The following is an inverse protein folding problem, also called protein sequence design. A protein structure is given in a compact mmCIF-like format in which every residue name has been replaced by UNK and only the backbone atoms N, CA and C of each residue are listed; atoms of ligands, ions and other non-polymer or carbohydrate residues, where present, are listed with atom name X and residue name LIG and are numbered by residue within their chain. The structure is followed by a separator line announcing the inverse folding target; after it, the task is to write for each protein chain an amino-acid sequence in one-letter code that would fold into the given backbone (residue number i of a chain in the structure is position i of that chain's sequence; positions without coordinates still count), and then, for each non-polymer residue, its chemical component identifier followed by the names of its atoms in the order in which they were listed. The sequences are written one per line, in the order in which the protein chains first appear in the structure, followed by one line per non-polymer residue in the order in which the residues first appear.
data_IF_713864268225
#
_entry.id   IF_713864268225
#
_cell.length_a   1.000
_cell.length_b   1.000
_cell.length_c   1.000
_cell.angle_alpha   90.00
_cell.angle_beta   90.00
_cell.angle_gamma   90.00
#
_symmetry.space_group_name_H-M   'P 1'
#
loop_
_entity.id
_entity.type
_entity.pdbx_description
1 polymer ?
#
# COMPACT_ATOMS: atom_id res chain seq x y z
N UNK A 1 -12.11 8.23 -12.13
CA UNK A 1 -11.06 6.84 -12.54
C UNK A 1 -10.44 6.94 -13.88
N UNK A 2 -8.91 6.39 -14.00
CA UNK A 2 -8.47 6.79 -15.01
C UNK A 2 -9.09 5.98 -16.50
N UNK A 3 -9.46 5.67 -16.60
CA UNK A 3 -10.81 5.57 -17.80
C UNK A 3 -11.26 6.34 -18.21
N UNK A 4 -11.81 7.11 -17.43
CA UNK A 4 -12.50 8.71 -17.98
C UNK A 4 -11.45 9.21 -18.22
N UNK A 5 -10.55 9.55 -18.50
CA UNK A 5 -9.64 10.07 -18.93
C UNK A 5 -8.66 10.05 -20.17
N UNK A 6 -8.72 8.66 -20.33
CA UNK A 6 -8.38 8.25 -21.67
C UNK A 6 -8.93 8.54 -23.11
N UNK A 7 -10.40 9.07 -22.85
CA UNK A 7 -11.04 9.88 -24.17
C UNK A 7 -12.14 10.69 -23.63
N UNK A 8 -11.93 12.01 -24.23
CA UNK A 8 -12.06 12.64 -24.06
C UNK A 8 -14.06 12.57 -23.63
N UNK A 9 -14.19 13.24 -22.62
CA UNK A 9 -16.00 13.07 -22.38
C UNK A 9 -16.75 11.99 -23.34
N UNK A 10 -16.62 10.68 -22.40
CA UNK A 10 -18.06 9.72 -22.68
C UNK A 10 -18.13 9.42 -21.21
N UNK A 11 -19.13 9.98 -20.68
CA UNK A 11 -19.50 9.36 -18.49
C UNK A 11 -19.74 7.85 -19.54
N UNK A 12 -19.08 7.23 -18.51
CA UNK A 12 -18.81 5.60 -18.71
C UNK A 12 -19.97 4.75 -17.55
N UNK A 13 -20.91 4.47 -17.66
CA UNK A 13 -21.67 4.11 -16.83
C UNK A 13 -21.34 3.15 -15.47
N UNK A 14 -21.71 3.26 -14.69
CA UNK A 14 -21.12 2.24 -13.29
C UNK A 14 -21.41 0.48 -13.99
N UNK A 15 -22.21 0.02 -14.77
CA UNK A 15 -22.26 -1.23 -15.42
C UNK A 15 -21.18 -1.72 -16.30
N UNK A 16 -20.89 -0.54 -16.85
CA UNK A 16 -20.14 -0.81 -17.62
C UNK A 16 -18.34 -0.77 -17.33
N UNK A 17 -18.34 -0.05 -16.00
CA UNK A 17 -17.04 0.25 -15.84
C UNK A 17 -17.01 -1.20 -14.82
N UNK A 18 -18.02 -1.28 -14.19
CA UNK A 18 -18.00 -2.83 -12.94
C UNK A 18 -17.84 -4.17 -13.87
N UNK A 19 -18.18 -4.13 -15.23
CA UNK A 19 -17.54 -5.53 -16.52
C UNK A 19 -16.32 -4.93 -17.05
N UNK A 20 -15.95 -3.68 -16.70
CA UNK A 20 -14.49 -3.89 -17.33
C UNK A 20 -13.43 -4.19 -16.22
N UNK A 21 -13.98 -3.61 -15.01
CA UNK A 21 -13.05 -4.52 -14.07
C UNK A 21 -12.92 -5.81 -13.84
N UNK A 22 -14.14 -6.43 -14.08
CA UNK A 22 -14.44 -8.12 -13.89
C UNK A 22 -13.49 -8.75 -15.37
N UNK A 23 -13.70 -8.24 -16.13
CA UNK A 23 -12.83 -8.85 -17.34
C UNK A 23 -11.18 -8.03 -16.70
N UNK A 24 -11.07 -7.17 -16.51
CA UNK A 24 -9.71 -6.70 -16.22
C UNK A 24 -8.95 -8.30 -15.03
N UNK A 25 -9.90 -8.64 -14.26
CA UNK A 25 -9.54 -9.46 -13.20
C UNK A 25 -10.01 -10.97 -14.14
N UNK A 26 -10.57 -11.20 -14.71
CA UNK A 26 -10.23 -12.19 -15.41
C UNK A 26 -9.29 -12.88 -16.27
N UNK A 27 -8.91 -11.55 -16.92
CA UNK A 27 -7.58 -11.42 -17.48
C UNK A 27 -6.41 -11.67 -16.89
N UNK A 28 -6.62 -10.91 -15.74
CA UNK A 28 -5.43 -10.70 -15.10
C UNK A 28 -5.19 -12.27 -14.16
N UNK A 29 -6.29 -12.87 -13.90
CA UNK A 29 -6.36 -14.53 -13.50
C UNK A 29 -6.25 -15.63 -14.66
N UNK A 30 -6.15 -15.45 -15.78
CA UNK A 30 -6.32 -16.81 -16.72
C UNK A 30 -5.12 -16.42 -17.26
N UNK A 31 -4.21 -14.96 -17.37
CA UNK A 31 -3.06 -14.97 -18.08
C UNK A 31 -1.53 -15.72 -17.17
N UNK A 32 -2.02 -16.39 -16.41
CA UNK A 32 -0.86 -16.58 -15.19
C UNK A 32 -0.47 -15.13 -14.65
N UNK A 33 -0.81 -14.38 -13.71
CA UNK A 33 -0.05 -14.24 -13.25
C UNK A 33 1.51 -14.46 -12.84
N UNK A 34 2.09 -13.61 -13.15
CA UNK A 34 3.66 -14.08 -12.74
C UNK A 34 3.83 -14.55 -11.43
N UNK A 35 5.11 -15.18 -11.24
CA UNK A 35 5.74 -15.79 -9.94
C UNK A 35 5.79 -14.74 -8.86
N UNK A 36 4.69 -14.29 -8.31
CA UNK A 36 5.04 -12.66 -7.39
C UNK A 36 5.42 -13.37 -6.19
N UNK A 37 6.39 -12.89 -5.84
CA UNK A 37 7.16 -13.25 -4.62
C UNK A 37 7.18 -12.74 -3.79
N UNK A 38 6.69 -12.23 -2.42
CA UNK A 38 7.67 -11.39 -1.35
C UNK A 38 8.86 -10.86 -1.77
N UNK A 39 9.25 -9.60 -1.14
CA UNK A 39 10.73 -9.20 -1.59
C UNK A 39 11.20 -9.34 -0.01
N UNK A 40 12.73 -9.72 -0.21
CA UNK A 40 12.77 -10.13 1.01
C UNK A 40 12.76 -9.78 2.70
N UNK A 41 12.69 -9.88 3.61
CA UNK A 41 12.34 -9.19 4.76
C UNK A 41 11.10 -9.12 4.88
N UNK A 42 9.71 -9.01 4.00
CA UNK A 42 8.61 -8.62 3.86
C UNK A 42 7.50 -9.36 5.07
N UNK A 43 7.61 -10.91 4.82
CA UNK A 43 7.25 -11.70 5.67
C UNK A 43 7.48 -11.88 7.05
N UNK A 44 8.95 -11.33 7.21
CA UNK A 44 8.78 -11.32 8.97
C UNK A 44 8.87 -9.67 9.33
N UNK A 45 8.87 -8.96 8.47
CA UNK A 45 8.28 -7.43 9.00
C UNK A 45 7.04 -7.91 9.67
N UNK A 46 5.99 -8.26 8.22
CA UNK A 46 4.59 -8.47 8.53
C UNK A 46 3.98 -9.28 9.65
N UNK A 47 5.18 -10.12 10.13
CA UNK A 47 4.68 -11.05 11.42
C UNK A 47 5.09 -10.27 12.45
N UNK A 48 6.39 -9.90 12.55
CA UNK A 48 7.03 -9.03 13.58
C UNK A 48 5.56 -7.50 14.09
N UNK A 49 5.33 -7.16 13.04
CA UNK A 49 4.22 -5.37 13.23
C UNK A 49 2.85 -6.58 13.71
N UNK A 50 2.68 -7.64 13.18
CA UNK A 50 1.08 -8.48 13.25
C UNK A 50 1.24 -8.59 15.29
N UNK A 51 2.39 -9.01 15.60
CA UNK A 51 2.85 -9.27 16.96
C UNK A 51 2.41 -8.07 18.12
N UNK A 52 2.77 -6.82 17.48
CA UNK A 52 2.41 -5.73 17.95
C UNK A 52 1.16 -5.29 18.45
N UNK A 53 0.91 -5.30 19.54
CA UNK A 53 -0.79 -5.15 19.85
C UNK A 53 -1.21 -3.40 19.43
N UNK A 54 -0.26 -2.61 19.09
CA UNK A 54 -0.94 -1.74 19.19
C UNK A 54 -0.29 -1.02 17.83
N UNK A 55 -0.30 -2.06 16.96
CA UNK A 55 0.46 -1.64 15.45
C UNK A 55 -1.24 -1.96 14.50
N UNK A 56 -1.75 -2.14 13.43
CA UNK A 56 -2.47 -2.16 12.87
C UNK A 56 -1.82 -2.37 11.47
N UNK A 57 -1.84 -3.19 10.71
CA UNK A 57 -1.51 -3.34 9.16
C UNK A 57 -2.45 -3.08 8.01
N UNK A 58 -2.62 -2.63 7.02
CA UNK A 58 -2.91 -2.21 6.11
C UNK A 58 -2.46 -2.04 4.23
N UNK A 59 -3.09 -2.09 3.53
CA UNK A 59 -2.88 -2.31 2.16
C UNK A 59 -3.26 -0.99 1.10
N UNK A 60 -2.47 -0.41 0.86
CA UNK A 60 -2.55 0.52 0.11
C UNK A 60 -1.73 1.02 -1.24
N UNK A 61 -2.69 0.76 -2.33
CA UNK A 61 -2.38 0.39 -3.32
C UNK A 61 -2.91 1.14 -4.63
N UNK A 62 -2.65 1.50 -6.08
CA UNK A 62 -3.48 2.04 -6.97
C UNK A 62 -4.19 0.70 -8.02
N UNK A 63 -4.03 0.25 -7.30
CA UNK A 63 -5.02 -0.79 -8.00
C UNK A 63 -6.35 -1.29 -7.46
N UNK A 64 -7.05 -1.62 -8.08
CA UNK A 64 -8.82 -2.24 -7.78
C UNK A 64 -8.46 -3.42 -6.65
N UNK A 65 -9.83 -3.80 -5.42
CA UNK A 65 -9.31 -4.10 -4.72
C UNK A 65 -9.30 -5.65 -4.79
N UNK A 66 -9.83 -6.20 -5.83
CA UNK A 66 -9.95 -7.90 -6.11
C UNK A 66 -8.74 -8.14 -6.50
N UNK A 67 -7.75 -7.31 -7.54
CA UNK A 67 -6.72 -7.07 -8.28
C UNK A 67 -5.77 -7.49 -7.30
N UNK A 68 -5.22 -6.33 -6.62
CA UNK A 68 -4.72 -5.84 -5.29
C UNK A 68 -4.20 -7.05 -4.19
N UNK A 69 -5.42 -7.79 -3.74
CA UNK A 69 -5.90 -8.73 -2.79
C UNK A 69 -5.06 -9.89 -2.95
N UNK A 70 -5.19 -10.24 -4.58
CA UNK A 70 -5.58 -11.22 -5.49
C UNK A 70 -3.09 -11.65 -5.89
N UNK A 71 -3.01 -10.34 -5.70
CA UNK A 71 -1.25 -10.11 -5.70
C UNK A 71 -0.62 -10.49 -4.03
N UNK A 72 -1.77 -9.79 -3.21
CA UNK A 72 -0.92 -10.37 -2.53
C UNK A 72 -1.02 -11.70 -1.98
N UNK A 73 -2.15 -12.52 -2.23
CA UNK A 73 -2.23 -13.90 -2.23
C UNK A 73 -1.37 -14.68 -2.79
N UNK A 74 -0.85 -14.48 -4.43
CA UNK A 74 0.31 -14.93 -5.15
C UNK A 74 1.58 -14.62 -4.50
N UNK A 75 1.50 -13.65 -3.70
CA UNK A 75 3.02 -13.16 -2.83
C UNK A 75 3.04 -14.15 -1.66
N UNK A 76 2.15 -14.43 -1.04
CA UNK A 76 2.38 -15.81 -0.32
C UNK A 76 2.14 -15.28 0.93
N UNK A 77 1.55 -13.82 1.30
CA UNK A 77 1.45 -12.94 2.65
C UNK A 77 -0.01 -12.74 3.16
N UNK A 78 -0.84 -13.04 1.92
CA UNK A 78 -2.36 -12.19 2.77
C UNK A 78 -2.65 -13.14 3.75
N UNK A 79 -2.36 -14.07 4.49
CA UNK A 79 -2.53 -14.39 5.82
C UNK A 79 -2.39 -13.11 6.74
N UNK A 80 -1.14 -12.49 6.96
CA UNK A 80 -0.61 -11.45 7.20
C UNK A 80 -1.66 -10.40 7.26
N UNK A 81 -2.41 -10.41 6.29
CA UNK A 81 -4.02 -8.80 6.12
C UNK A 81 -5.08 -8.93 6.67
N UNK A 82 -4.81 -9.86 8.46
CA UNK A 82 -5.67 -10.57 9.04
C UNK A 82 -7.09 -9.58 8.56
N UNK A 83 -7.78 -8.73 8.78
CA UNK A 83 -8.59 -7.95 8.77
C UNK A 83 -8.85 -7.09 7.54
N UNK A 84 -8.27 -7.30 6.53
CA UNK A 84 -8.30 -7.05 4.97
C UNK A 84 -8.35 -5.64 5.54
N UNK A 85 -8.02 -4.43 5.96
CA UNK A 85 -7.69 -3.17 6.04
C UNK A 85 -7.03 -2.56 4.65
N UNK A 86 -7.56 -1.66 3.91
CA UNK A 86 -7.29 -1.38 2.98
C UNK A 86 -7.57 -0.07 2.58
N UNK A 87 -7.25 0.44 1.21
CA UNK A 87 -7.43 1.85 0.31
C UNK A 87 -6.81 1.30 -0.88
N UNK A 88 -7.68 1.60 -2.24
CA UNK A 88 -7.78 0.90 -3.35
C UNK A 88 -7.59 2.17 -4.40
N UNK A 89 -7.68 1.60 -5.96
CA UNK A 89 -7.38 2.46 -7.32
C UNK A 89 -9.04 3.07 -7.15
N UNK A 90 -10.16 2.65 -6.47
CA UNK A 90 -11.29 3.11 -7.05
C UNK A 90 -11.63 4.85 -6.16
N UNK A 91 -10.34 5.21 -5.28
CA UNK A 91 -10.06 6.20 -4.74
C UNK A 91 -9.10 7.33 -5.66
N UNK A 92 -8.72 8.02 -6.27
CA UNK A 92 -8.51 9.14 -7.37
C UNK A 92 -7.09 9.49 -6.38
N UNK A 93 -7.56 10.43 -5.55
CA UNK A 93 -6.23 10.78 -4.62
C UNK A 93 -5.29 9.54 -4.09
N UNK A 94 -4.15 9.31 -4.15
CA UNK A 94 -3.08 8.78 -3.70
C UNK A 94 -3.04 9.17 -2.18
N UNK A 95 -3.24 10.17 -1.52
CA UNK A 95 -3.45 10.79 0.18
C UNK A 95 -4.57 10.10 0.74
N UNK A 96 -5.73 9.90 -0.31
CA UNK A 96 -6.75 10.02 0.21
C UNK A 96 -7.24 8.43 0.54
N UNK A 97 -6.32 7.50 -0.41
CA UNK A 97 -6.32 6.23 -0.07
C UNK A 97 -5.93 5.45 0.94
N UNK A 98 -4.66 6.72 1.53
CA UNK A 98 -3.93 5.97 2.79
C UNK A 98 -4.98 6.74 3.67
N UNK A 99 -5.68 8.02 3.62
CA UNK A 99 -6.21 8.25 4.44
C UNK A 99 -7.76 7.24 5.08
N UNK A 100 -8.19 6.65 3.80
CA UNK A 100 -9.32 5.66 4.05
C UNK A 100 -9.13 4.46 4.84
N UNK A 101 -7.94 4.23 4.51
CA UNK A 101 -7.02 2.12 5.58
C UNK A 101 -7.10 3.01 6.22
N UNK A 102 -6.66 4.23 7.09
CA UNK A 102 -6.50 4.45 8.23
C UNK A 102 -7.65 5.12 9.32
N UNK A 103 -9.05 5.44 8.69
CA UNK A 103 -10.33 5.59 8.47
C UNK A 103 -10.86 3.95 9.07
N UNK A 104 -10.98 3.12 8.23
CA UNK A 104 -11.34 1.88 8.30
C UNK A 104 -10.24 1.25 9.51
N UNK A 105 -9.43 1.18 9.85
CA UNK A 105 -8.92 1.04 10.86
C UNK A 105 -9.17 1.35 12.37
N UNK A 106 -8.95 2.71 11.99
CA UNK A 106 -8.91 3.32 13.41
C UNK A 106 -11.11 2.68 14.28
N UNK A 107 -12.20 2.41 12.68
CA UNK A 107 -13.55 2.17 12.93
C UNK A 107 -13.49 0.90 13.14
N UNK A 108 -12.73 -0.16 13.02
CA UNK A 108 -12.57 -1.40 13.75
C UNK A 108 -12.16 -1.51 14.84
N UNK A 109 -10.75 -0.63 15.78
CA UNK A 109 -9.96 -0.65 16.48
C UNK A 109 -11.30 0.18 17.21
N UNK A 110 -11.93 0.84 17.31
CA UNK A 110 -12.65 1.46 18.35
C UNK A 110 -11.70 2.83 18.60
N UNK A 111 -10.93 3.32 17.99
CA UNK A 111 -9.77 3.97 18.92
C UNK A 111 -9.04 4.99 17.71
N UNK A 112 -8.46 5.89 18.08
CA UNK A 112 -7.71 6.72 17.15
C UNK A 112 -6.30 6.49 17.09
N UNK A 113 -5.36 6.11 15.85
CA UNK A 113 -3.99 5.99 15.87
C UNK A 113 -3.23 7.54 16.27
N UNK A 114 -2.17 7.29 16.96
CA UNK A 114 -1.59 8.42 17.03
C UNK A 114 -0.16 8.58 15.71
N UNK A 115 -0.10 7.71 15.50
CA UNK A 115 0.78 7.69 14.20
C UNK A 115 0.84 6.89 12.97
N UNK A 116 1.27 6.99 11.76
CA UNK A 116 0.27 6.81 10.74
C UNK A 116 1.50 6.79 9.89
N UNK A 117 2.56 5.44 9.18
CA UNK A 117 3.52 5.48 8.32
C UNK A 117 3.06 4.41 7.62
N UNK A 118 3.91 5.10 6.61
CA UNK A 118 3.82 4.30 5.33
C UNK A 118 4.92 4.01 3.99
N UNK A 119 4.88 3.05 3.75
CA UNK A 119 6.07 2.64 3.36
C UNK A 119 6.07 2.24 1.50
N UNK A 120 7.12 2.66 0.61
CA UNK A 120 6.67 2.53 -0.40
C UNK A 120 8.05 2.52 -1.31
N UNK A 121 7.97 2.51 -2.96
CA UNK A 121 9.23 2.16 -3.43
C UNK A 121 9.31 3.52 -4.12
N UNK A 122 8.02 4.18 -4.56
CA UNK A 122 8.08 5.35 -5.31
C UNK A 122 8.05 6.64 -5.08
N UNK A 123 8.23 7.70 -5.97
CA UNK A 123 8.27 9.62 -5.49
C UNK A 123 6.55 9.38 -5.17
N UNK A 124 5.67 8.74 -5.45
CA UNK A 124 4.52 8.63 -5.00
C UNK A 124 3.90 8.72 -3.97
N UNK A 125 4.30 7.47 -3.34
CA UNK A 125 4.33 7.05 -2.20
C UNK A 125 4.72 8.24 -0.61
N UNK A 126 5.85 9.00 -1.16
CA UNK A 126 6.26 9.47 -0.24
C UNK A 126 5.49 10.75 -0.34
N UNK A 127 5.23 11.66 -1.65
CA UNK A 127 4.13 12.28 -1.40
C UNK A 127 3.16 12.15 -1.16
N UNK A 128 1.92 10.71 -1.11
CA UNK A 128 1.17 11.07 -0.33
C UNK A 128 0.77 10.27 1.07
N UNK A 129 2.15 10.25 1.36
CA UNK A 129 2.42 9.93 3.41
C UNK A 129 1.77 11.01 3.68
N UNK A 130 3.22 12.03 3.06
CA UNK A 130 3.21 13.48 3.14
C UNK A 130 1.93 14.41 3.31
N UNK A 131 1.19 14.09 1.91
CA UNK A 131 -0.28 14.61 1.94
C UNK A 131 -1.01 13.99 2.79
N UNK A 132 -0.75 13.07 3.59
CA UNK A 132 -1.88 12.13 4.39
C UNK A 132 -1.21 12.34 5.97
N UNK A 133 -0.36 13.33 6.34
CA UNK A 133 0.09 13.67 7.54
C UNK A 133 0.68 12.12 8.12
N UNK A 134 1.43 11.18 6.85
CA UNK A 134 1.95 9.93 7.64
C UNK A 134 3.34 9.91 7.47
N UNK A 135 4.31 9.07 8.72
CA UNK A 135 5.48 8.99 8.03
C UNK A 135 6.50 8.53 6.86
N UNK A 136 6.52 9.08 5.81
CA UNK A 136 6.99 8.48 4.58
C UNK A 136 8.53 7.85 4.81
N UNK A 137 8.32 6.51 4.37
CA UNK A 137 9.16 5.78 4.33
C UNK A 137 9.25 5.31 3.27
N UNK A 138 10.45 5.58 2.41
CA UNK A 138 10.94 4.66 1.24
C UNK A 138 11.86 3.60 0.90
N UNK A 139 11.54 2.75 0.09
CA UNK A 139 12.53 1.27 0.06
C UNK A 139 13.65 1.59 -1.50
N UNK A 140 14.89 1.25 -1.82
CA UNK A 140 14.86 1.07 -2.73
C UNK A 140 14.78 0.09 -4.17
N UNK A 141 13.84 -0.85 -3.22
CA UNK A 141 13.72 -1.76 -4.22
C UNK A 141 12.97 -1.88 -5.46
N UNK A 142 12.25 -0.67 -5.42
CA UNK A 142 12.25 -0.07 -7.16
C UNK A 142 13.24 1.25 -8.03
N UNK A 143 12.30 1.65 -9.06
CA UNK A 143 13.39 2.48 -10.01
C UNK A 143 14.26 3.17 -9.28
N UNK A 144 13.64 3.81 -7.85
CA UNK A 144 13.65 4.97 -7.60
C UNK A 144 15.41 4.71 -5.97
N UNK A 145 16.02 5.89 -5.50
CA UNK A 145 17.16 5.91 -5.15
C UNK A 145 16.66 7.15 -4.12
N UNK A 146 17.76 6.91 -2.82
CA UNK A 146 18.09 7.98 -2.18
C UNK A 146 17.82 9.28 -2.05
N UNK A 147 18.37 10.01 -3.17
CA UNK A 147 18.06 11.57 -3.85
C UNK A 147 17.25 11.58 -4.89
N UNK A 148 16.37 10.40 -5.45
CA UNK A 148 15.04 11.02 -6.18
C UNK A 148 13.89 11.42 -4.85
N UNK A 149 13.85 10.88 -3.57
CA UNK A 149 13.09 11.03 -2.85
C UNK A 149 12.31 12.37 -2.42
N UNK A 150 11.39 12.98 -2.50
CA UNK A 150 11.13 14.15 -1.39
C UNK A 150 11.42 14.20 -0.40
N UNK A 151 12.41 15.07 0.49
CA UNK A 151 12.43 15.36 1.93
C UNK A 151 11.16 16.56 2.26
N UNK A 152 10.71 15.80 3.38
CA UNK A 152 11.32 14.88 5.01
C UNK A 152 11.01 13.75 4.42
N UNK A 153 12.33 12.30 4.34
CA UNK A 153 11.55 10.72 4.28
C UNK A 153 12.81 10.19 4.58
N UNK A 154 12.42 9.18 5.64
CA UNK A 154 13.33 8.00 5.76
C UNK A 154 13.68 7.13 4.07
N UNK A 155 14.42 6.87 3.96
CA UNK A 155 14.87 5.81 3.08
C UNK A 155 16.03 4.24 3.39
N UNK A 156 15.55 3.53 3.19
CA UNK A 156 15.98 2.11 3.86
C UNK A 156 16.02 1.22 2.34
N UNK A 157 17.53 0.69 2.38
CA UNK A 157 17.46 -0.51 1.22
C UNK A 157 16.35 -1.00 0.88
N UNK A 158 15.77 -1.74 2.38
CA UNK A 158 15.06 -2.92 1.99
C UNK A 158 14.28 -3.29 3.11
N UNK A 159 13.24 -4.13 3.31
CA UNK A 159 12.35 -4.53 4.09
C UNK A 159 13.37 -5.71 5.02
N UNK A 160 14.68 -6.34 4.73
CA UNK A 160 15.51 -7.33 4.95
C UNK A 160 16.98 -6.61 6.00
N UNK A 161 17.53 -6.13 4.93
CA UNK A 161 18.56 -4.51 5.61
C UNK A 161 18.18 -3.68 6.27
N UNK A 162 16.86 -3.55 6.33
CA UNK A 162 16.63 -2.13 6.69
C UNK A 162 15.27 -2.29 7.92
N UNK A 163 15.61 -3.52 8.40
CA UNK A 163 14.28 -4.24 9.03
C UNK A 163 14.79 -3.62 10.50
N UNK A 164 15.48 -3.45 11.41
CA UNK A 164 15.38 -2.74 12.93
C UNK A 164 15.49 -1.20 12.50
N UNK A 165 16.08 -1.00 11.80
CA UNK A 165 15.86 0.84 11.80
C UNK A 165 13.97 0.90 10.71
N UNK A 166 13.36 0.24 10.34
CA UNK A 166 12.41 0.26 9.86
C UNK A 166 10.97 0.03 11.38
N UNK A 167 11.63 -0.92 11.93
CA UNK A 167 10.63 -1.38 13.18
C UNK A 167 11.07 0.34 14.29
N UNK A 168 12.15 0.33 14.34
CA UNK A 168 12.42 1.63 14.93
C UNK A 168 11.35 2.57 14.56
N UNK A 169 11.59 3.77 13.40
CA UNK A 169 10.10 4.04 12.83
C UNK A 169 9.06 3.93 13.24
N UNK A 170 8.76 2.68 13.14
CA UNK A 170 6.86 1.89 13.32
C UNK A 170 6.98 2.28 14.90
N UNK A 171 8.18 2.36 15.97
CA UNK A 171 8.09 2.48 17.09
C UNK A 171 7.96 3.73 17.69
N UNK A 172 8.45 4.86 17.04
CA UNK A 172 9.29 5.87 17.45
C UNK A 172 8.86 7.11 16.43
N UNK A 173 8.55 7.03 15.57
CA UNK A 173 8.20 7.95 14.12
C UNK A 173 9.89 8.67 13.92
N UNK A 174 11.41 8.19 14.41
CA UNK A 174 12.32 8.48 14.33
C UNK A 174 13.34 6.99 13.89
N UNK A 175 14.55 7.26 13.13
CA UNK A 175 15.38 6.39 12.93
C UNK A 175 15.87 6.23 14.37
N UNK A 176 16.59 4.94 13.77
CA UNK A 176 17.21 4.68 15.44
C UNK A 176 19.06 5.49 15.04
#
# INVERSE_FOLDING_TARGET
MIAEKAKGQTSISDEELFKFLDLEYDYYVKLGCGEFVALPGVKKTLETLNSMPNVTVSLSTGNYDKIAWKKIEHAGVLPLFKERIGGFGDIEERSNILKFARKQAEELRGYKFDRHVHIGDAIQDVRAAQDANAVPVAVETGSKRKPDFPQPCFVIPNLEKGFDEFINIVKTGKPN
#
